data_IF_280860935762
#
_entry.id   IF_280860935762
#
_cell.length_a   1.000
_cell.length_b   1.000
_cell.length_c   1.000
_cell.angle_alpha   90.00
_cell.angle_beta   90.00
_cell.angle_gamma   90.00
#
_symmetry.space_group_name_H-M   'P 1'
#
loop_
_entity.id
_entity.type
_entity.pdbx_description
1 polymer ?
#
# COMPACT_ATOMS: atom_id res chain seq x y z
N UNK A 1 28.36 -29.57 1.51
CA UNK A 1 26.72 -28.96 2.01
C UNK A 1 26.53 -27.79 2.03
N UNK A 2 27.03 -26.55 1.43
CA UNK A 2 27.37 -25.28 1.16
C UNK A 2 25.77 -24.88 0.95
N UNK A 3 25.32 -24.41 1.88
CA UNK A 3 23.71 -23.68 1.77
C UNK A 3 23.88 -22.83 0.67
N UNK A 4 23.78 -22.59 -0.70
CA UNK A 4 23.13 -21.49 -1.34
C UNK A 4 22.50 -20.54 -0.59
N UNK A 5 23.08 -19.53 -0.64
CA UNK A 5 22.73 -18.27 0.33
C UNK A 5 21.80 -17.62 -0.63
N UNK A 6 20.37 -18.24 -1.01
CA UNK A 6 19.32 -17.31 -1.83
C UNK A 6 19.49 -16.03 -1.65
N UNK A 7 19.60 -15.74 -3.36
CA UNK A 7 19.90 -14.15 -3.79
C UNK A 7 19.01 -13.19 -3.25
N UNK A 8 19.31 -12.29 -2.78
CA UNK A 8 18.15 -10.70 -2.51
C UNK A 8 17.91 -10.89 -3.80
N UNK A 9 17.02 -11.58 -3.77
CA UNK A 9 15.17 -11.17 -4.72
C UNK A 9 15.00 -9.94 -4.79
N UNK A 10 15.23 -9.11 -5.97
CA UNK A 10 14.97 -7.84 -5.22
C UNK A 10 13.33 -7.97 -5.16
N UNK A 11 12.70 -7.84 -3.94
CA UNK A 11 11.45 -8.14 -3.61
C UNK A 11 10.78 -6.29 -3.62
N UNK A 12 10.21 -6.18 -4.89
CA UNK A 12 9.58 -4.97 -5.32
C UNK A 12 8.45 -5.00 -4.27
N UNK A 13 8.39 -4.38 -3.17
CA UNK A 13 7.93 -4.86 -1.61
C UNK A 13 6.59 -4.81 -1.91
N UNK A 14 5.76 -6.08 -2.53
CA UNK A 14 3.92 -5.87 -2.03
C UNK A 14 3.89 -6.21 -0.98
N UNK A 15 2.78 -5.09 -0.63
CA UNK A 15 2.14 -5.03 0.79
C UNK A 15 1.10 -6.21 0.62
N UNK A 16 0.71 -7.26 2.12
CA UNK A 16 0.30 -8.21 1.83
C UNK A 16 -1.12 -7.70 1.94
N UNK A 17 -1.94 -8.48 1.57
CA UNK A 17 -3.37 -8.53 1.05
C UNK A 17 -4.31 -7.44 2.50
N UNK A 18 -3.57 -8.01 3.46
CA UNK A 18 -4.49 -7.59 4.81
C UNK A 18 -4.07 -6.09 5.25
N UNK A 19 -2.67 -5.69 4.83
CA UNK A 19 -2.51 -4.33 5.22
C UNK A 19 -2.61 -3.31 3.98
N UNK A 20 -3.35 -3.88 2.69
CA UNK A 20 -3.40 -3.52 1.22
C UNK A 20 -4.92 -2.85 1.99
N UNK A 21 -5.72 -4.10 2.36
CA UNK A 21 -7.60 -3.54 2.96
C UNK A 21 -7.37 -2.58 3.90
N UNK A 22 -6.64 -2.56 4.29
CA UNK A 22 -6.55 -1.88 6.18
C UNK A 22 -6.10 -0.38 5.32
N UNK A 23 -5.40 -0.27 4.44
CA UNK A 23 -4.74 1.15 4.12
C UNK A 23 -5.96 1.94 3.35
N UNK A 24 -6.62 0.98 2.29
CA UNK A 24 -7.49 1.45 1.81
C UNK A 24 -8.85 1.64 2.41
N UNK A 25 -9.21 0.99 3.32
CA UNK A 25 -10.16 1.05 4.45
C UNK A 25 -9.51 2.63 5.30
N UNK A 26 -8.30 2.94 5.69
CA UNK A 26 -8.66 4.47 6.28
C UNK A 26 -7.92 5.26 5.64
N UNK A 27 -7.76 5.23 4.32
CA UNK A 27 -7.80 6.23 3.32
C UNK A 27 -9.07 6.62 2.76
N UNK A 28 -9.59 5.92 2.77
CA UNK A 28 -11.61 6.09 2.13
C UNK A 28 -11.95 6.73 3.24
N UNK A 29 -12.47 6.01 4.34
CA UNK A 29 -12.73 6.95 5.59
C UNK A 29 -12.28 8.20 6.08
N UNK A 30 -11.15 8.57 6.30
CA UNK A 30 -10.50 9.21 6.86
C UNK A 30 -9.54 10.36 6.25
N UNK A 31 -9.19 9.96 4.91
CA UNK A 31 -9.13 10.55 4.18
C UNK A 31 -7.00 10.68 4.02
N UNK A 32 -7.28 12.02 4.50
CA UNK A 32 -5.43 12.45 5.25
C UNK A 32 -5.65 12.69 6.25
N UNK A 33 -6.24 12.08 7.65
CA UNK A 33 -6.64 12.51 8.88
C UNK A 33 -5.80 11.41 10.03
N UNK A 34 -4.48 10.69 9.37
CA UNK A 34 -3.65 10.29 10.28
C UNK A 34 -4.39 9.62 11.81
N UNK A 35 -4.22 11.25 12.55
CA UNK A 35 -4.31 11.01 14.03
C UNK A 35 -6.01 9.96 14.12
N UNK A 36 -6.75 9.84 13.43
CA UNK A 36 -8.05 9.65 13.66
C UNK A 36 -7.85 7.89 13.03
N UNK A 37 -7.25 8.18 11.66
CA UNK A 37 -7.00 6.71 11.55
C UNK A 37 -6.37 5.87 12.80
N UNK A 38 -5.45 6.54 13.43
CA UNK A 38 -4.90 6.04 14.78
C UNK A 38 -6.05 5.23 15.87
N UNK A 39 -6.90 5.95 15.69
CA UNK A 39 -7.71 5.57 17.29
C UNK A 39 -9.08 4.81 16.84
N UNK A 40 -8.80 4.36 15.20
CA UNK A 40 -9.66 3.61 14.94
C UNK A 40 -10.02 2.44 15.47
N UNK A 41 -10.90 1.78 15.60
CA UNK A 41 -11.00 0.43 15.98
C UNK A 41 -10.36 -0.95 14.91
N UNK A 42 -10.16 -0.11 14.30
CA UNK A 42 -9.72 -1.17 12.64
C UNK A 42 -8.09 -1.18 13.08
N UNK A 43 -7.49 -0.19 13.73
CA UNK A 43 -6.35 -0.26 14.02
C UNK A 43 -5.56 -1.46 15.07
N UNK A 44 -5.96 -2.51 14.85
CA UNK A 44 -5.68 -4.09 15.49
C UNK A 44 -4.42 -4.10 15.85
N UNK A 45 -3.30 -3.29 14.77
CA UNK A 45 -1.82 -3.56 14.97
C UNK A 45 -1.59 -2.32 15.96
N UNK A 46 -2.25 -1.38 16.69
CA UNK A 46 -1.65 0.11 17.52
C UNK A 46 -1.04 0.26 16.87
N UNK A 47 -0.79 0.47 15.53
CA UNK A 47 -0.17 1.58 14.76
C UNK A 47 -0.03 3.00 15.34
N UNK A 48 1.27 3.56 15.05
CA UNK A 48 0.66 5.24 15.19
C UNK A 48 0.48 6.13 14.13
N UNK A 49 -0.06 7.42 14.14
CA UNK A 49 -0.34 7.98 12.59
C UNK A 49 1.18 8.26 11.84
N UNK A 50 2.28 8.03 12.30
CA UNK A 50 3.55 7.73 11.34
C UNK A 50 3.50 6.62 10.58
N UNK A 51 3.45 5.56 11.26
CA UNK A 51 3.43 4.14 11.13
C UNK A 51 1.99 4.52 9.60
N UNK A 52 1.16 4.67 9.99
CA UNK A 52 -0.25 4.47 8.92
C UNK A 52 0.17 5.10 7.72
N UNK A 53 1.06 6.25 8.06
CA UNK A 53 1.16 7.45 6.87
C UNK A 53 2.54 6.45 6.43
N UNK A 54 3.62 5.85 6.69
CA UNK A 54 4.25 5.51 5.97
C UNK A 54 3.59 4.01 4.98
N UNK A 55 2.66 3.32 5.80
CA UNK A 55 2.25 2.21 5.33
C UNK A 55 1.44 2.94 3.76
N UNK A 56 0.38 3.89 3.69
CA UNK A 56 -0.37 4.62 3.40
C UNK A 56 0.52 4.68 1.66
N UNK A 57 1.59 5.30 2.01
CA UNK A 57 2.93 6.12 1.25
C UNK A 57 3.48 4.84 0.27
N UNK A 58 3.96 3.87 1.10
CA UNK A 58 4.47 2.45 0.13
C UNK A 58 3.54 2.04 -0.50
N UNK A 59 2.37 2.11 -0.10
CA UNK A 59 1.04 1.52 -0.95
C UNK A 59 0.87 2.86 -2.26
N UNK A 60 0.70 3.85 -1.91
CA UNK A 60 1.07 4.62 -3.39
C UNK A 60 1.96 4.79 -3.96
N UNK A 61 3.32 4.55 -3.36
CA UNK A 61 4.68 3.93 -4.56
C UNK A 61 4.16 3.19 -5.32
N UNK A 62 3.44 1.80 -5.26
CA UNK A 62 3.39 0.54 -5.40
C UNK A 62 2.47 0.82 -6.57
N UNK A 63 2.82 0.99 -7.91
CA UNK A 63 1.75 1.33 -9.06
C UNK A 63 1.08 0.10 -9.18
N UNK A 64 1.27 -0.87 -9.65
CA UNK A 64 0.88 -2.66 -9.57
C UNK A 64 -0.67 -2.99 -8.56
N UNK A 65 -0.31 -2.44 -7.12
CA UNK A 65 -1.59 -2.36 -5.90
C UNK A 65 -2.34 -1.28 -6.29
N UNK A 66 -1.36 0.57 -6.55
CA UNK A 66 -2.43 1.11 -6.45
C UNK A 66 -3.12 1.75 -7.40
N UNK A 67 -3.05 1.32 -8.60
CA UNK A 67 -3.79 1.10 -9.86
C UNK A 67 -4.67 -0.11 -9.84
N UNK A 68 -4.68 -0.92 -9.65
CA UNK A 68 -5.69 -2.09 -9.35
C UNK A 68 -6.97 -1.39 -8.26
N UNK A 69 -6.53 -0.86 -7.42
CA UNK A 69 -7.38 0.31 -6.19
C UNK A 69 -7.99 1.17 -6.94
N UNK A 70 -7.26 1.96 -7.80
CA UNK A 70 -8.20 2.77 -8.49
C UNK A 70 -8.76 2.16 -9.47
N UNK A 71 -8.58 1.73 -10.28
CA UNK A 71 -9.59 0.71 -11.33
C UNK A 71 -10.83 0.45 -10.65
N UNK A 72 -10.57 -0.38 -9.39
CA UNK A 72 -11.76 -1.30 -8.54
C UNK A 72 -12.48 -0.16 -8.34
N UNK A 73 -11.97 1.49 -7.56
CA UNK A 73 -13.11 2.22 -7.46
C UNK A 73 -13.33 3.37 -8.59
N UNK A 74 -13.21 2.80 -10.16
CA UNK A 74 -12.99 3.60 -11.01
C UNK A 74 -12.61 5.00 -10.88
N UNK A 75 -11.58 5.54 -10.71
CA UNK A 75 -11.12 6.62 -9.97
C UNK A 75 -9.89 6.22 -10.82
N UNK A 76 -9.74 5.34 -11.94
CA UNK A 76 -8.82 5.15 -13.09
C UNK A 76 -8.96 6.38 -13.91
N UNK A 77 -8.27 7.59 -14.42
CA UNK A 77 -8.53 8.15 -15.25
C UNK A 77 -7.79 7.58 -16.24
N UNK A 78 -8.35 6.82 -17.24
CA UNK A 78 -7.88 6.69 -18.27
C UNK A 78 -6.77 8.36 -19.18
N UNK A 79 -5.82 8.07 -19.31
CA UNK A 79 -4.54 8.60 -19.19
C UNK A 79 -3.76 9.65 -18.14
N UNK A 80 -3.58 8.45 -17.00
CA UNK A 80 -2.49 8.46 -15.92
C UNK A 80 -1.06 8.04 -16.68
N UNK A 81 -0.15 8.18 -16.38
CA UNK A 81 0.68 7.64 -17.27
C UNK A 81 1.17 6.12 -16.15
N UNK A 82 0.65 5.27 -16.83
CA UNK A 82 1.36 3.45 -16.99
C UNK A 82 2.39 3.76 -16.12
N UNK A 83 3.26 4.03 -15.14
CA UNK A 83 4.64 4.44 -15.13
C UNK A 83 4.91 2.71 -14.97
N UNK A 84 5.63 2.70 -16.39
CA UNK A 84 6.72 2.00 -16.96
C UNK A 84 6.48 0.48 -15.62
N UNK A 85 5.99 -0.72 -16.46
CA UNK A 85 6.33 -1.74 -16.73
C UNK A 85 6.76 -2.09 -18.20
N UNK A 86 8.14 -1.43 -18.38
CA UNK A 86 8.53 -1.98 -19.72
C UNK A 86 10.69 -2.34 -19.24
N UNK A 87 10.67 -3.75 -19.69
CA UNK A 87 12.00 -3.83 -19.46
C UNK A 87 11.68 -4.58 -17.52
#
# INVERSE_FOLDING_TARGET
MESEKEQPSVRRGRLSQTDLRYCIYLMEKYGEDYEAMAKDLKNVFQDSPGQIKQKIERFKKIPVQYNAYLRSRGLYKEGAPEAMETE
#
